data_IF_726733707489
#
_entry.id   IF_726733707489
#
_cell.length_a   1.000
_cell.length_b   1.000
_cell.length_c   1.000
_cell.angle_alpha   90.00
_cell.angle_beta   90.00
_cell.angle_gamma   90.00
#
_symmetry.space_group_name_H-M   'P 1'
#
loop_
_entity.id
_entity.type
_entity.pdbx_description
1 polymer ?
#
# COMPACT_ATOMS: atom_id res chain seq x y z
N UNK A 1 28.76 -16.15 20.98
CA UNK A 1 28.37 -15.42 19.73
C UNK A 1 27.19 -15.22 20.21
N UNK A 2 26.92 -13.49 20.78
CA UNK A 2 25.51 -13.71 21.05
C UNK A 2 25.22 -13.07 20.21
N UNK A 3 23.94 -13.16 19.29
CA UNK A 3 23.15 -12.39 18.47
C UNK A 3 22.33 -11.36 19.21
N UNK A 4 22.79 -10.74 19.35
CA UNK A 4 21.87 -9.53 19.90
C UNK A 4 20.60 -9.10 18.29
N UNK A 5 19.62 -9.63 19.10
CA UNK A 5 18.06 -9.62 18.95
C UNK A 5 17.70 -7.85 18.97
N UNK A 6 18.15 -7.21 18.08
CA UNK A 6 18.08 -5.83 18.02
C UNK A 6 16.18 -6.10 17.88
N UNK A 7 15.43 -5.44 18.95
CA UNK A 7 14.26 -5.66 19.06
C UNK A 7 13.81 -4.78 18.01
N UNK A 8 13.24 -4.82 16.49
CA UNK A 8 12.44 -4.21 15.64
C UNK A 8 11.61 -3.61 16.14
N UNK A 9 11.71 -2.61 16.29
CA UNK A 9 10.69 -1.67 17.15
C UNK A 9 8.99 -2.11 17.06
N UNK A 10 8.56 -2.94 17.94
CA UNK A 10 7.31 -3.67 18.43
C UNK A 10 5.82 -2.23 17.67
N UNK A 11 6.42 -1.16 18.10
CA UNK A 11 5.71 0.14 17.86
C UNK A 11 5.35 0.36 16.13
N UNK A 12 6.31 -0.05 14.99
CA UNK A 12 6.31 0.38 14.18
C UNK A 12 5.17 -0.90 13.56
N UNK A 13 5.61 -1.64 13.97
CA UNK A 13 4.56 -3.07 13.58
C UNK A 13 2.87 -2.81 14.22
N UNK A 14 3.07 -2.13 15.02
CA UNK A 14 1.68 -2.18 15.73
C UNK A 14 1.17 -0.48 15.20
N UNK A 15 2.08 0.11 14.73
CA UNK A 15 1.18 1.51 13.62
C UNK A 15 0.92 1.03 12.20
N UNK A 16 1.81 0.04 12.03
CA UNK A 16 1.22 -0.24 9.97
C UNK A 16 0.27 -1.10 10.48
N UNK A 17 0.02 -2.35 11.40
CA UNK A 17 -1.25 -2.96 11.73
C UNK A 17 -2.45 -2.11 11.77
N UNK A 18 -2.42 -1.00 12.53
CA UNK A 18 -3.21 -0.12 12.68
C UNK A 18 -3.65 0.54 11.78
N UNK A 19 -2.98 0.97 11.06
CA UNK A 19 -3.36 2.00 9.86
C UNK A 19 -3.92 0.84 8.25
N UNK A 20 -3.34 -0.29 8.32
CA UNK A 20 -3.80 -1.11 7.63
C UNK A 20 -5.48 -1.94 7.76
N UNK A 21 -5.67 -1.74 9.38
CA UNK A 21 -6.98 -1.85 9.35
C UNK A 21 -8.24 -0.23 9.45
N UNK A 22 -7.57 0.77 9.76
CA UNK A 22 -8.34 1.48 9.22
C UNK A 22 -8.43 1.78 7.93
N UNK A 23 -7.48 1.90 7.15
CA UNK A 23 -7.50 1.61 5.38
C UNK A 23 -8.96 0.62 4.97
N UNK A 24 -8.46 -0.69 5.23
CA UNK A 24 -9.22 -2.23 5.53
C UNK A 24 -11.01 -1.33 5.67
N UNK A 25 -11.51 -0.57 6.70
CA UNK A 25 -12.65 -0.34 7.09
C UNK A 25 -13.06 1.12 6.21
N UNK A 26 -12.11 1.80 5.88
CA UNK A 26 -12.47 3.41 4.25
C UNK A 26 -12.79 2.03 3.19
N UNK A 27 -11.93 0.76 3.24
CA UNK A 27 -12.56 0.17 1.96
C UNK A 27 -13.79 -0.28 2.19
N UNK A 28 -13.86 -1.00 2.69
CA UNK A 28 -15.74 -1.33 3.34
C UNK A 28 -16.51 -0.64 3.15
N UNK A 29 -16.59 0.77 3.71
CA UNK A 29 -17.08 1.96 3.82
C UNK A 29 -17.70 2.42 2.62
N UNK A 30 -16.50 2.26 1.81
CA UNK A 30 -16.69 3.05 0.13
C UNK A 30 -17.34 1.90 -0.44
N UNK A 31 -17.27 0.14 -0.27
CA UNK A 31 -18.19 -1.28 -0.95
C UNK A 31 -19.15 -0.82 -0.52
N UNK A 32 -19.40 -0.57 1.25
CA UNK A 32 -20.84 -0.58 1.51
C UNK A 32 -21.86 0.68 0.91
N UNK A 33 -21.27 2.05 0.72
CA UNK A 33 -21.69 2.98 -0.13
C UNK A 33 -22.10 2.70 -1.55
N UNK A 34 -21.48 1.98 -2.20
CA UNK A 34 -21.27 1.92 -3.47
C UNK A 34 -22.02 0.33 -4.32
N UNK A 35 -22.27 -0.50 -3.32
CA UNK A 35 -22.65 -1.80 -3.78
C UNK A 35 -24.14 -2.03 -2.57
N UNK A 36 -24.99 -2.59 -3.74
CA UNK A 36 -26.15 -2.84 -3.16
C UNK A 36 -25.67 -4.25 -1.62
N UNK A 37 -24.98 -5.15 -2.06
CA UNK A 37 -24.59 -6.20 -0.73
C UNK A 37 -24.01 -5.62 0.06
N UNK A 38 -24.24 -5.78 1.59
CA UNK A 38 -23.15 -4.94 2.18
C UNK A 38 -22.53 -6.09 3.43
N UNK A 39 -21.30 -5.41 3.20
CA UNK A 39 -19.84 -6.44 4.39
C UNK A 39 -20.57 -6.01 5.50
N UNK A 40 -20.16 -6.93 6.28
CA UNK A 40 -21.14 -6.75 7.87
C UNK A 40 -19.73 -7.72 8.59
N UNK A 41 -20.00 -7.47 10.09
CA UNK A 41 -18.95 -7.82 11.28
C UNK A 41 -17.64 -7.80 10.94
N UNK A 42 -16.92 -8.76 11.57
CA UNK A 42 -15.11 -8.21 11.35
C UNK A 42 -14.66 -8.23 10.27
N UNK A 43 -13.27 -8.00 10.07
CA UNK A 43 -12.68 -7.51 8.42
C UNK A 43 -12.09 -8.81 8.16
N UNK A 44 -12.32 -9.20 7.58
CA UNK A 44 -11.93 -10.56 6.72
C UNK A 44 -10.34 -10.11 6.12
N UNK A 45 -9.80 -11.61 6.10
CA UNK A 45 -8.35 -11.53 5.78
C UNK A 45 -8.10 -10.87 4.04
N UNK A 46 -9.18 -11.04 3.21
CA UNK A 46 -8.85 -10.36 2.40
C UNK A 46 -9.05 -8.52 1.90
N UNK A 47 -10.33 -8.54 3.43
CA UNK A 47 -10.33 -6.57 3.12
C UNK A 47 -8.82 -6.01 3.78
N UNK A 48 -8.21 -7.05 4.26
CA UNK A 48 -6.54 -6.45 5.07
C UNK A 48 -5.30 -6.64 4.02
N UNK A 49 -5.77 -7.47 3.24
CA UNK A 49 -4.69 -8.23 2.14
C UNK A 49 -5.18 -6.72 1.16
N UNK A 50 -6.11 -6.57 0.78
CA UNK A 50 -6.62 -4.98 -0.55
C UNK A 50 -5.95 -4.44 0.31
N UNK A 51 -6.44 -3.57 1.58
CA UNK A 51 -5.93 -2.51 2.38
C UNK A 51 -4.13 -2.49 2.11
N UNK A 52 -3.29 -3.35 2.77
CA UNK A 52 -1.89 -3.29 2.81
C UNK A 52 -1.91 -3.60 1.10
N UNK A 53 -1.74 -3.78 -0.07
CA UNK A 53 -1.83 -3.64 -0.96
C UNK A 53 -1.87 -2.19 -1.79
N UNK A 54 -2.81 -1.62 -1.39
CA UNK A 54 -3.06 -0.25 -1.59
C UNK A 54 -2.14 0.66 -0.89
N UNK A 55 -1.84 0.30 0.34
CA UNK A 55 -0.95 1.55 1.14
C UNK A 55 0.53 0.94 0.85
N UNK A 56 1.08 -0.17 0.64
CA UNK A 56 2.47 -0.36 0.00
C UNK A 56 2.77 0.37 -1.83
N UNK A 57 1.23 0.15 -2.06
CA UNK A 57 1.83 1.04 -3.21
C UNK A 57 1.62 2.50 -3.71
N UNK A 58 1.00 3.34 -2.43
CA UNK A 58 0.93 4.37 -2.43
C UNK A 58 2.10 4.92 -1.99
N UNK A 59 2.45 3.88 -1.07
CA UNK A 59 4.14 4.40 -0.12
C UNK A 59 4.95 4.33 -1.11
N UNK A 60 5.12 3.11 -1.73
CA UNK A 60 6.35 2.97 -3.56
C UNK A 60 5.85 4.72 -4.41
N UNK A 61 4.47 4.84 -4.71
CA UNK A 61 4.27 5.45 -5.37
C UNK A 61 4.99 7.32 -5.27
N UNK A 62 4.88 7.21 -3.93
CA UNK A 62 5.50 8.62 -2.91
C UNK A 62 6.50 8.73 -2.99
N UNK A 63 6.92 7.69 -2.44
CA UNK A 63 8.98 7.36 -2.65
C UNK A 63 9.42 7.37 -4.00
N UNK A 64 8.74 7.08 -4.85
CA UNK A 64 9.88 6.33 -6.10
C UNK A 64 8.80 7.61 -7.39
N UNK A 65 8.12 8.76 -6.75
CA UNK A 65 7.86 9.40 -7.93
C UNK A 65 8.27 9.95 -8.71
N UNK A 66 10.05 10.67 -8.51
CA UNK A 66 10.89 11.05 -9.37
C UNK A 66 11.76 10.28 -10.22
N UNK A 67 11.91 8.86 -9.67
CA UNK A 67 12.18 8.21 -10.90
C UNK A 67 11.20 7.48 -11.43
N UNK A 68 10.61 7.19 -11.47
CA UNK A 68 9.45 6.92 -12.08
C UNK A 68 9.13 8.23 -13.37
N UNK A 69 9.08 9.59 -13.05
CA UNK A 69 8.94 10.63 -13.83
C UNK A 69 10.07 10.26 -14.62
N UNK A 70 11.21 10.46 -14.07
CA UNK A 70 12.95 10.51 -15.00
C UNK A 70 12.76 8.50 -15.94
N UNK A 71 12.28 8.25 -15.64
CA UNK A 71 12.33 6.73 -16.46
C UNK A 71 11.14 7.09 -17.97
N UNK A 72 10.32 7.62 -17.53
CA UNK A 72 9.06 8.25 -18.31
C UNK A 72 9.95 8.65 -19.68
N UNK A 73 10.52 10.35 -19.00
CA UNK A 73 11.26 10.80 -20.14
C UNK A 73 12.17 10.57 -20.56
N UNK A 74 13.10 9.17 -20.47
CA UNK A 74 13.74 8.58 -20.98
C UNK A 74 13.38 8.00 -21.76
N UNK A 75 12.21 6.96 -21.48
CA UNK A 75 11.46 6.15 -22.08
C UNK A 75 10.57 7.20 -23.74
N UNK A 76 10.33 8.46 -23.54
CA UNK A 76 9.80 9.41 -24.59
C UNK A 76 11.02 9.87 -25.21
N UNK A 77 12.25 9.81 -24.44
CA UNK A 77 13.42 10.37 -25.60
C UNK A 77 14.27 9.23 -26.76
N UNK A 78 13.98 7.79 -26.05
CA UNK A 78 14.18 6.81 -26.36
C UNK A 78 13.52 6.21 -27.96
N UNK A 79 11.87 6.47 -27.81
CA UNK A 79 10.77 6.30 -28.54
C UNK A 79 10.88 7.50 -29.90
N UNK A 80 11.81 8.63 -29.86
CA UNK A 80 11.73 9.69 -30.43
C UNK A 80 13.31 9.83 -31.22
N UNK A 81 14.20 8.81 -31.06
CA UNK A 81 15.51 8.68 -31.47
C UNK A 81 15.29 7.41 -32.21
N UNK A 82 14.60 6.38 -32.33
CA UNK A 82 13.89 5.39 -33.56
C UNK A 82 15.43 4.49 -33.00
N UNK A 83 15.23 3.46 -31.98
CA UNK A 83 15.97 2.67 -32.31
C UNK A 83 14.82 1.36 -32.06
#
# INVERSE_FOLDING_TARGET
>A
MNVQTTDIKSDHFFTYSTNNRVVAWILRFIHNVSNSTKLKGSLSYEEFKRAEVLVSKSLQSNAFQDERLLAKMQAFKDEKMGF
#
